data_IF_834330565421
#
_entry.id   IF_834330565421
#
_cell.length_a   1.000
_cell.length_b   1.000
_cell.length_c   1.000
_cell.angle_alpha   90.00
_cell.angle_beta   90.00
_cell.angle_gamma   90.00
#
_symmetry.space_group_name_H-M   'P 1'
#
loop_
_entity.id
_entity.type
_entity.pdbx_description
1 polymer ?
#
# COMPACT_ATOMS: atom_id res chain seq x y z
N UNK A 1 22.85 -1.08 52.76
CA UNK A 1 22.87 0.00 51.81
C UNK A 1 22.91 -1.02 50.35
N UNK A 2 24.55 -1.80 50.41
CA UNK A 2 24.12 -2.73 49.53
C UNK A 2 23.45 -3.54 48.63
N UNK A 3 22.10 -4.04 49.80
CA UNK A 3 20.68 -4.90 48.87
C UNK A 3 19.86 -3.50 48.38
N UNK A 4 19.68 -2.61 48.57
CA UNK A 4 19.18 -1.54 48.20
C UNK A 4 19.51 -0.85 46.85
N UNK A 5 20.84 -1.00 46.61
CA UNK A 5 21.69 -0.35 45.66
C UNK A 5 21.56 -1.79 44.50
N UNK A 6 21.23 -2.98 44.71
CA UNK A 6 21.63 -4.66 43.92
C UNK A 6 20.30 -4.52 43.43
N UNK A 7 19.18 -4.27 44.11
CA UNK A 7 17.94 -4.04 43.88
C UNK A 7 17.54 -2.81 42.71
N UNK A 8 18.12 -1.85 42.99
CA UNK A 8 17.66 -0.40 41.81
C UNK A 8 18.65 -0.99 40.96
N UNK A 9 20.02 -1.87 40.49
CA UNK A 9 20.44 -1.91 39.43
C UNK A 9 19.60 -3.34 38.79
N UNK A 10 19.20 -3.86 39.22
CA UNK A 10 18.28 -4.65 38.67
C UNK A 10 16.85 -4.47 37.97
N UNK A 11 16.69 -3.64 38.68
CA UNK A 11 15.42 -3.27 38.19
C UNK A 11 15.29 -2.37 37.42
N UNK A 12 16.46 -1.43 36.74
CA UNK A 12 17.04 -1.08 35.12
C UNK A 12 17.56 -2.08 34.63
N UNK A 13 18.19 -3.25 34.88
CA UNK A 13 18.34 -3.89 33.45
C UNK A 13 17.20 -4.55 33.13
N UNK A 14 16.21 -5.26 33.92
CA UNK A 14 14.92 -5.31 33.61
C UNK A 14 14.28 -4.48 32.44
N UNK A 15 14.23 -3.02 32.82
CA UNK A 15 13.51 -2.29 32.18
C UNK A 15 14.15 -2.04 31.09
N UNK A 16 15.43 -1.64 30.85
CA UNK A 16 16.36 -1.92 29.50
C UNK A 16 16.18 -3.06 28.46
N UNK A 17 16.14 -4.23 29.21
CA UNK A 17 16.02 -5.43 28.37
C UNK A 17 14.85 -5.51 27.75
N UNK A 18 13.52 -5.15 27.88
CA UNK A 18 12.21 -5.11 27.71
C UNK A 18 12.11 -3.73 26.98
N UNK A 19 12.69 -2.90 27.13
CA UNK A 19 12.79 -1.57 26.02
C UNK A 19 13.47 -2.20 24.61
N UNK A 20 14.36 -3.12 24.66
CA UNK A 20 15.23 -3.38 23.55
C UNK A 20 14.28 -4.22 22.48
N UNK A 21 13.74 -5.04 23.31
CA UNK A 21 12.95 -6.55 22.59
C UNK A 21 11.52 -5.65 22.37
N UNK A 22 10.92 -4.45 22.68
CA UNK A 22 10.01 -4.29 22.15
C UNK A 22 10.32 -3.13 20.74
N UNK A 23 11.16 -2.01 21.18
CA UNK A 23 12.05 -1.70 20.15
C UNK A 23 12.14 -2.29 18.55
N UNK A 24 12.66 -3.50 19.41
CA UNK A 24 13.12 -4.13 17.98
C UNK A 24 11.96 -4.62 16.89
N UNK A 25 10.63 -5.24 17.99
CA UNK A 25 9.61 -5.66 17.26
C UNK A 25 9.02 -4.32 16.37
N UNK A 26 9.04 -3.12 17.04
CA UNK A 26 7.99 -2.48 16.39
C UNK A 26 8.70 -1.54 15.45
N UNK A 27 9.94 -1.52 14.83
CA UNK A 27 10.69 -0.95 13.75
C UNK A 27 10.47 -2.48 12.87
N UNK A 28 10.04 -3.18 13.04
CA UNK A 28 9.61 -4.36 11.97
C UNK A 28 8.15 -3.72 11.08
N UNK A 29 7.51 -3.54 12.22
CA UNK A 29 5.85 -3.45 12.21
C UNK A 29 6.01 -1.95 11.76
N UNK A 30 6.76 -0.91 11.68
CA UNK A 30 6.52 0.23 10.85
C UNK A 30 7.09 0.03 9.62
N UNK A 31 8.00 -1.23 9.24
CA UNK A 31 8.21 -1.43 7.94
C UNK A 31 6.58 -2.18 6.98
N UNK A 32 6.40 -2.47 7.86
CA UNK A 32 5.18 -3.57 7.29
C UNK A 32 4.12 -2.56 6.41
N UNK A 33 3.93 -1.04 7.91
CA UNK A 33 2.53 -0.16 7.69
C UNK A 33 3.28 0.66 6.90
N UNK A 34 4.57 1.26 6.81
CA UNK A 34 4.81 2.24 5.60
C UNK A 34 4.95 1.29 4.12
N UNK A 35 5.25 0.51 4.41
CA UNK A 35 4.60 -0.26 2.65
C UNK A 35 3.20 -0.40 2.43
N UNK A 36 2.45 -0.69 3.23
CA UNK A 36 0.99 -1.10 3.25
C UNK A 36 0.67 0.26 2.75
N UNK A 37 0.67 1.45 3.56
CA UNK A 37 0.63 3.28 3.48
C UNK A 37 0.76 3.45 1.50
N UNK A 38 2.28 3.02 1.11
CA UNK A 38 2.65 3.39 0.14
C UNK A 38 2.26 2.31 -0.65
N UNK A 39 2.18 1.66 -0.76
CA UNK A 39 1.10 1.27 -1.99
C UNK A 39 -0.28 1.14 -2.34
N UNK A 40 -0.51 1.70 -1.17
CA UNK A 40 -2.42 2.35 -1.28
C UNK A 40 -1.92 3.59 -1.62
N UNK A 41 -1.40 4.56 -1.32
CA UNK A 41 -1.09 5.98 -2.20
C UNK A 41 -0.76 5.51 -3.48
N UNK A 42 0.01 5.16 -3.71
CA UNK A 42 0.66 4.38 -5.63
C UNK A 42 -0.85 4.25 -6.29
N UNK A 43 -1.60 3.27 -5.56
CA UNK A 43 -2.57 2.69 -5.90
C UNK A 43 -4.09 3.77 -6.16
N UNK A 44 -4.07 4.64 -5.49
CA UNK A 44 -4.90 6.08 -5.58
C UNK A 44 -4.35 6.84 -7.13
N UNK A 45 -3.34 7.14 -6.70
CA UNK A 45 -2.37 7.70 -7.82
C UNK A 45 -3.02 7.04 -9.09
N UNK A 46 -2.96 5.89 -9.47
CA UNK A 46 -2.64 4.70 -10.34
C UNK A 46 -4.42 4.95 -10.82
N UNK A 47 -5.31 4.96 -9.84
CA UNK A 47 -6.60 4.68 -9.74
C UNK A 47 -7.18 6.25 -10.29
N UNK A 48 -6.92 7.43 -10.27
CA UNK A 48 -6.75 8.90 -10.53
C UNK A 48 -6.34 9.02 -11.69
N UNK A 49 -5.57 8.32 -12.15
CA UNK A 49 -4.90 8.37 -13.52
C UNK A 49 -5.43 7.40 -14.59
N UNK A 50 -6.26 6.54 -14.52
CA UNK A 50 -7.43 5.48 -14.71
C UNK A 50 -8.60 6.64 -15.30
N UNK A 51 -9.07 6.96 -13.89
CA UNK A 51 -10.22 8.25 -14.12
C UNK A 51 -10.23 9.51 -15.17
N UNK A 52 -8.89 9.57 -15.31
CA UNK A 52 -8.47 10.96 -16.17
C UNK A 52 -8.96 10.38 -17.43
N UNK A 53 -8.12 9.11 -18.01
CA UNK A 53 -8.08 7.87 -19.15
C UNK A 53 -9.61 8.48 -19.68
N UNK A 54 -10.77 7.43 -18.62
CA UNK A 54 -12.03 7.72 -19.03
C UNK A 54 -12.38 8.87 -19.50
N UNK A 55 -11.79 9.96 -18.87
CA UNK A 55 -12.53 11.30 -18.87
C UNK A 55 -12.36 11.81 -20.44
N UNK A 56 -11.00 11.23 -21.20
CA UNK A 56 -10.69 11.91 -22.07
C UNK A 56 -11.32 11.42 -23.50
N UNK A 57 -11.66 12.05 -24.10
CA UNK A 57 -12.08 11.38 -25.61
C UNK A 57 -11.30 10.31 -26.07
N UNK A 58 -11.38 9.50 -26.98
CA UNK A 58 -10.86 8.62 -27.85
C UNK A 58 -9.50 8.94 -28.92
N UNK A 59 -10.33 10.05 -29.88
CA UNK A 59 -9.79 10.71 -30.60
C UNK A 59 -8.08 11.51 -29.57
N UNK A 60 -8.45 12.15 -28.68
CA UNK A 60 -7.00 12.48 -27.40
C UNK A 60 -5.69 11.06 -26.89
N UNK A 61 -6.50 10.02 -27.45
CA UNK A 61 -5.66 8.32 -26.28
C UNK A 61 -6.49 8.15 -25.77
N UNK A 62 -7.57 8.75 -25.01
CA UNK A 62 -8.80 8.36 -23.74
C UNK A 62 -9.65 7.47 -24.27
N UNK A 63 -10.29 6.79 -22.81
CA UNK A 63 -11.13 5.74 -23.12
C UNK A 63 -12.86 6.21 -23.54
N UNK A 64 -12.81 7.57 -23.71
CA UNK A 64 -14.20 7.83 -24.11
C UNK A 64 -15.47 7.39 -23.26
N UNK A 65 -15.44 7.58 -22.11
CA UNK A 65 -16.51 7.07 -20.89
C UNK A 65 -16.37 5.71 -21.11
N UNK A 66 -14.90 5.25 -21.01
CA UNK A 66 -14.87 3.51 -20.83
C UNK A 66 -13.55 3.25 -19.96
N UNK A 67 -13.15 2.79 -19.13
CA UNK A 67 -11.95 2.09 -18.90
C UNK A 67 -11.34 0.93 -19.71
N UNK A 68 -11.97 0.32 -20.79
CA UNK A 68 -11.54 -0.25 -21.21
C UNK A 68 -10.53 0.15 -22.32
N UNK A 69 -9.18 -0.94 -22.00
CA UNK A 69 -7.87 -0.93 -22.42
C UNK A 69 -7.32 -0.03 -22.03
N UNK A 70 -7.31 0.53 -20.43
CA UNK A 70 -6.56 1.33 -19.53
C UNK A 70 -5.35 0.17 -19.27
N UNK A 71 -4.40 0.79 -19.61
CA UNK A 71 -2.89 0.07 -19.27
C UNK A 71 -2.16 1.42 -18.21
N UNK A 72 -1.93 0.79 -17.23
CA UNK A 72 -0.76 1.77 -16.55
C UNK A 72 0.33 2.13 -16.95
N UNK A 73 0.58 3.39 -16.85
CA UNK A 73 1.93 3.70 -17.70
C UNK A 73 3.09 3.10 -17.25
N UNK A 74 4.25 2.40 -17.58
CA UNK A 74 5.22 2.17 -17.20
C UNK A 74 6.01 2.52 -16.19
N UNK A 75 5.79 3.98 -16.16
CA UNK A 75 6.58 4.63 -15.16
C UNK A 75 5.66 4.26 -13.43
N UNK A 76 4.66 4.07 -14.07
CA UNK A 76 3.83 4.03 -12.38
C UNK A 76 3.51 2.31 -12.75
N UNK A 77 4.20 1.31 -13.33
CA UNK A 77 3.46 -0.15 -12.98
C UNK A 77 4.61 -1.11 -12.09
N UNK A 78 6.05 0.12 -11.49
CA UNK A 78 6.52 -0.56 -9.75
C UNK A 78 7.02 0.03 -9.26
N UNK A 79 7.27 0.18 -8.41
CA UNK A 79 8.04 1.65 -7.39
C UNK A 79 8.40 0.80 -5.69
N UNK A 80 9.23 1.10 -5.23
CA UNK A 80 9.74 0.59 -4.06
C UNK A 80 9.11 -0.31 -3.38
N UNK A 81 7.79 0.21 -3.20
CA UNK A 81 6.56 -0.50 -2.70
C UNK A 81 6.06 -1.77 -3.17
N UNK A 82 6.27 -1.96 -4.17
CA UNK A 82 5.48 -3.15 -5.05
C UNK A 82 5.49 -2.92 -6.70
N UNK A 83 4.35 -3.73 -7.53
CA UNK A 83 4.53 -3.95 -8.57
C UNK A 83 2.45 -3.93 -8.13
N UNK A 84 2.53 -2.74 -9.93
CA UNK A 84 1.05 -2.88 -10.17
C UNK A 84 0.61 -3.09 -11.48
N UNK A 85 -0.81 -3.52 -11.31
CA UNK A 85 -1.27 -4.23 -12.58
C UNK A 85 -3.08 -4.12 -12.50
N UNK A 86 -3.66 -4.28 -13.82
CA UNK A 86 -5.00 -3.95 -14.19
C UNK A 86 -5.35 -5.32 -13.98
N UNK A 87 -6.19 -5.93 -13.02
CA UNK A 87 -6.80 -7.16 -12.78
C UNK A 87 -8.58 -7.15 -13.71
N UNK A 88 -8.94 -6.08 -13.79
CA UNK A 88 -10.37 -5.93 -15.00
C UNK A 88 -10.59 -4.73 -15.30
N UNK A 89 -10.58 -4.60 -16.21
CA UNK A 89 -10.94 -2.75 -16.89
C UNK A 89 -12.37 -2.92 -17.77
N UNK A 90 -13.59 -2.06 -17.17
CA UNK A 90 -14.86 -2.16 -17.95
C UNK A 90 -15.31 -1.08 -18.42
N UNK A 91 -16.33 -0.68 -19.00
CA UNK A 91 -17.05 0.62 -18.86
C UNK A 91 -17.17 1.34 -17.87
N UNK A 92 -17.23 0.68 -16.42
CA UNK A 92 -18.08 1.23 -15.67
C UNK A 92 -16.87 1.45 -14.53
N UNK A 93 -16.05 0.32 -14.38
CA UNK A 93 -15.18 0.32 -13.01
C UNK A 93 -13.63 -0.31 -13.56
N UNK A 94 -12.95 -0.06 -12.76
CA UNK A 94 -11.23 -0.48 -13.06
C UNK A 94 -11.15 -1.08 -11.90
N UNK A 95 -10.58 -2.17 -11.84
CA UNK A 95 -10.02 -3.13 -10.81
C UNK A 95 -8.35 -2.76 -10.83
N UNK A 96 -7.49 -2.50 -10.01
CA UNK A 96 -6.26 -2.29 -9.83
C UNK A 96 -6.21 -3.18 -8.82
N UNK A 97 -4.51 -4.01 -8.52
CA UNK A 97 -3.76 -4.73 -7.86
C UNK A 97 -2.54 -4.37 -7.45
N UNK A 98 -2.42 -3.94 -6.62
CA UNK A 98 -1.02 -3.67 -6.25
C UNK A 98 -0.23 -5.24 -5.44
N UNK A 99 0.79 -5.25 -5.65
CA UNK A 99 1.45 -6.43 -5.09
C UNK A 99 3.13 -5.82 -4.45
N UNK A 100 3.09 -5.95 -3.08
CA UNK A 100 3.85 -6.03 -2.07
C UNK A 100 5.55 -6.15 -2.60
N UNK A 101 6.49 -5.37 -2.43
CA UNK A 101 7.49 -5.83 -2.58
C UNK A 101 8.28 -6.60 -1.22
N UNK A 102 7.82 -6.50 -0.58
CA UNK A 102 8.37 -7.19 1.10
C UNK A 102 7.25 -8.87 1.13
N UNK A 103 6.58 -9.42 0.61
CA UNK A 103 5.70 -10.17 0.34
C UNK A 103 4.70 -10.27 -0.78
N UNK A 104 5.15 -11.74 -1.56
CA UNK A 104 4.21 -11.58 -2.71
C UNK A 104 2.67 -11.94 -2.49
N UNK A 105 2.19 -12.53 -1.26
CA UNK A 105 1.02 -12.94 -0.93
C UNK A 105 0.38 -11.33 -0.08
N UNK A 106 0.91 -10.34 0.14
CA UNK A 106 0.10 -9.00 0.66
C UNK A 106 -0.10 -8.54 -0.71
N UNK A 107 -1.35 -8.31 -1.14
CA UNK A 107 -1.77 -7.61 -2.01
C UNK A 107 -2.75 -6.70 -1.90
N UNK A 108 -3.12 -5.55 -2.50
CA UNK A 108 -3.94 -4.57 -2.31
C UNK A 108 -4.89 -4.08 -3.32
N UNK A 109 -5.79 -4.50 -3.67
CA UNK A 109 -6.85 -4.02 -4.22
C UNK A 109 -7.23 -2.50 -4.55
N UNK A 110 -7.47 -1.81 -5.42
CA UNK A 110 -8.27 -0.20 -5.83
C UNK A 110 -9.31 -0.83 -6.53
N UNK A 111 -10.76 -0.14 -6.55
CA UNK A 111 -11.76 -0.40 -7.33
C UNK A 111 -12.18 0.81 -7.66
N UNK A 112 -11.79 1.28 -8.86
CA UNK A 112 -12.76 2.64 -9.57
C UNK A 112 -13.76 2.82 -9.71
N UNK A 113 -14.67 3.21 -9.27
CA UNK A 113 -16.12 3.19 -9.87
C UNK A 113 -16.77 3.91 -10.76
N UNK A 114 -17.39 4.10 -11.83
CA UNK A 114 -17.71 4.96 -12.79
C UNK A 114 -17.96 6.57 -12.72
N UNK A 115 -17.89 6.80 -10.97
CA UNK A 115 -18.26 8.43 -10.71
C UNK A 115 -16.68 9.01 -10.22
N UNK A 116 -15.61 8.20 -10.41
CA UNK A 116 -14.10 8.29 -10.02
C UNK A 116 -14.01 8.34 -8.33
N UNK A 117 -15.04 7.38 -7.68
CA UNK A 117 -14.40 6.92 -6.18
C UNK A 117 -13.52 5.65 -6.49
N UNK A 118 -12.71 6.13 -5.33
CA UNK A 118 -11.67 5.29 -5.11
C UNK A 118 -12.26 4.32 -3.69
N UNK A 119 -12.36 2.99 -4.27
CA UNK A 119 -12.33 2.08 -2.51
C UNK A 119 -11.00 1.20 -2.80
N UNK A 120 -10.05 1.45 -2.13
CA UNK A 120 -9.43 0.80 -1.67
C UNK A 120 -9.32 -0.54 -1.04
N UNK A 121 -9.30 -1.58 -1.42
CA UNK A 121 -9.74 -2.42 -0.27
C UNK A 121 -8.02 -3.57 -0.15
N UNK A 122 -7.33 -3.52 1.13
CA UNK A 122 -6.51 -3.76 1.35
C UNK A 122 -6.88 -5.56 1.62
N UNK A 123 -5.69 -6.22 0.48
CA UNK A 123 -6.47 -7.49 0.37
C UNK A 123 -5.65 -8.51 1.68
N UNK A 124 -6.35 -9.45 1.50
CA UNK A 124 -5.74 -10.68 2.36
C UNK A 124 -4.33 -11.02 2.52
N UNK A 125 -3.97 -10.75 4.39
CA UNK A 125 -2.47 -11.63 4.57
C UNK A 125 -1.58 -10.20 5.37
N UNK A 126 -2.15 -9.28 5.22
CA UNK A 126 -1.16 -8.36 6.35
C UNK A 126 -1.57 -8.34 7.83
#
# INVERSE_FOLDING_TARGET
MGQQQLLLIILGVIVVGIAIAVGATHFGAYSVEANKDGITGSLVNIGADAYKYKLYPSILGGGGRSYVNYSIPSRFASDEHGTYSVASATVQTCVLVGTSSLNASWIATCTVDSLGRIDTVLSSGW
#
